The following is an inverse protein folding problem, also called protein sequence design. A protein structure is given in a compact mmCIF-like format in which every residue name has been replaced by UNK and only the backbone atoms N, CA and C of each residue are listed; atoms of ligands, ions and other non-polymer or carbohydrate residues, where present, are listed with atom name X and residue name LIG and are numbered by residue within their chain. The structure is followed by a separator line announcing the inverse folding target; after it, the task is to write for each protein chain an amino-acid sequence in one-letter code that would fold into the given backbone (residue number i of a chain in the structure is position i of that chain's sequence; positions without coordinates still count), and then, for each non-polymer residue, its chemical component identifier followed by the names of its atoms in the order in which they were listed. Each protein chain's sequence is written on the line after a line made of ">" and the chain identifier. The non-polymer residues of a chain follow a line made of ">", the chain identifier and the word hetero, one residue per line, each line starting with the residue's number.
data_IF_556323591247
#
_entry.id   IF_556323591247
#
_cell.length_a   1.000
_cell.length_b   1.000
_cell.length_c   1.000
_cell.angle_alpha   90.00
_cell.angle_beta   90.00
_cell.angle_gamma   90.00
#
_symmetry.space_group_name_H-M   'P 1'
#
loop_
_entity.id
_entity.type
_entity.pdbx_description
1 polymer ?
#
# COMPACT_ATOMS: atom_id res chain seq x y z
N UNK A 1 4.22 14.90 19.34
CA UNK A 1 2.96 14.62 19.07
C UNK A 1 2.23 14.00 20.18
N UNK A 2 2.95 13.68 21.21
CA UNK A 2 2.16 13.22 22.71
C UNK A 2 0.96 13.92 23.08
N UNK A 3 0.78 15.26 22.90
CA UNK A 3 0.23 16.89 23.60
C UNK A 3 -1.00 16.22 22.80
N UNK A 4 -0.87 16.39 21.31
CA UNK A 4 -1.82 16.11 19.73
C UNK A 4 -2.86 14.88 20.39
N UNK A 5 -2.04 14.28 20.56
CA UNK A 5 -2.46 12.58 20.63
C UNK A 5 -3.47 12.62 22.14
N UNK A 6 -3.26 13.06 22.92
CA UNK A 6 -3.88 13.20 23.94
C UNK A 6 -5.37 14.36 23.90
N UNK A 7 -4.89 15.53 23.47
CA UNK A 7 -6.03 16.25 22.91
C UNK A 7 -7.23 15.87 22.02
N UNK A 8 -6.28 14.92 20.77
CA UNK A 8 -7.75 14.06 20.12
C UNK A 8 -8.65 13.60 20.33
N UNK A 9 -7.80 12.31 21.35
CA UNK A 9 -8.69 11.21 22.19
C UNK A 9 -9.70 11.82 23.18
N UNK A 10 -9.23 13.25 23.74
CA UNK A 10 -10.07 13.76 24.72
C UNK A 10 -11.72 14.02 23.84
N UNK A 11 -11.21 14.57 22.52
CA UNK A 11 -12.58 15.14 22.11
C UNK A 11 -13.12 13.86 21.33
N UNK A 12 -12.21 13.10 20.70
CA UNK A 12 -12.91 11.96 20.06
C UNK A 12 -11.96 10.85 20.07
N UNK A 13 -12.25 9.65 21.05
CA UNK A 13 -11.30 8.76 21.41
C UNK A 13 -10.97 7.68 20.35
N UNK A 14 -11.85 7.86 19.29
CA UNK A 14 -11.45 7.06 17.76
C UNK A 14 -10.83 7.88 16.97
N UNK A 15 -9.85 9.08 17.58
CA UNK A 15 -9.39 9.87 16.41
C UNK A 15 -8.06 9.32 15.97
N UNK A 16 -8.21 9.12 14.35
CA UNK A 16 -6.73 8.98 14.51
C UNK A 16 -5.89 10.15 13.68
N UNK A 17 -4.58 9.25 14.16
CA UNK A 17 -3.60 10.41 13.47
C UNK A 17 -2.68 9.81 12.78
N UNK A 18 -2.54 9.73 11.37
CA UNK A 18 -1.24 9.34 10.43
C UNK A 18 -0.62 10.59 10.05
N UNK A 19 0.97 10.22 10.26
CA UNK A 19 1.54 11.19 9.68
C UNK A 19 2.44 11.29 8.37
N UNK A 20 2.96 12.09 7.60
CA UNK A 20 4.11 12.16 6.65
C UNK A 20 4.97 11.74 6.77
N UNK A 21 5.76 10.93 6.81
CA UNK A 21 6.88 10.74 6.99
C UNK A 21 7.88 10.39 6.01
N UNK A 22 8.90 10.52 5.59
CA UNK A 22 9.83 9.77 3.93
C UNK A 22 10.47 9.06 4.94
N UNK A 23 11.45 9.09 5.76
CA UNK A 23 12.33 7.88 6.03
C UNK A 23 12.89 8.06 7.83
N UNK A 24 13.23 7.01 7.98
CA UNK A 24 13.98 7.03 9.50
C UNK A 24 12.93 5.69 10.22
N UNK A 25 12.89 5.54 11.42
CA UNK A 25 12.40 4.63 11.80
C UNK A 25 11.39 4.47 13.06
N UNK A 26 9.88 4.13 11.94
CA UNK A 26 8.74 4.81 12.22
C UNK A 26 8.36 3.96 13.94
N UNK A 27 9.65 3.26 14.28
CA UNK A 27 8.59 3.14 15.81
C UNK A 27 8.53 3.76 16.48
N UNK A 28 9.61 5.18 16.70
CA UNK A 28 9.86 5.61 17.17
C UNK A 28 8.54 7.19 17.06
N UNK A 29 7.74 7.08 16.20
CA UNK A 29 6.54 8.10 15.97
C UNK A 29 5.15 7.08 15.81
N UNK A 30 5.17 5.59 15.44
CA UNK A 30 3.63 5.30 15.29
C UNK A 30 4.11 4.47 16.93
N UNK A 31 3.32 4.73 17.95
CA UNK A 31 3.54 4.23 18.87
C UNK A 31 1.68 4.33 19.52
N UNK A 32 1.39 3.57 20.70
CA UNK A 32 0.83 4.29 21.72
C UNK A 32 0.29 5.49 21.69
N UNK A 33 1.53 6.42 22.27
CA UNK A 33 1.16 7.76 23.06
C UNK A 33 1.16 8.83 21.75
N UNK A 34 1.79 8.45 20.71
CA UNK A 34 1.93 9.12 19.39
C UNK A 34 0.99 8.79 18.23
N UNK A 35 1.86 9.04 16.66
CA UNK A 35 0.76 8.38 15.83
C UNK A 35 0.23 6.80 15.66
N UNK A 36 -1.16 6.76 15.09
CA UNK A 36 -1.74 5.28 14.84
C UNK A 36 -1.44 4.83 13.05
N UNK A 37 -0.50 5.68 12.48
CA UNK A 37 0.09 5.26 11.08
C UNK A 37 0.94 6.25 11.12
N UNK A 38 2.02 6.08 9.56
CA UNK A 38 2.84 7.04 9.17
C UNK A 38 2.49 6.75 7.57
N UNK A 39 3.14 7.07 6.65
CA UNK A 39 2.96 6.96 5.27
C UNK A 39 4.38 5.96 5.17
N UNK A 40 4.75 4.93 4.21
CA UNK A 40 4.92 3.94 3.57
C UNK A 40 5.64 3.68 2.82
N UNK A 41 6.56 4.85 2.68
CA UNK A 41 7.29 5.21 1.04
C UNK A 41 8.22 4.34 0.79
N UNK A 42 9.05 3.22 1.90
CA UNK A 42 9.41 1.75 1.33
C UNK A 42 8.70 0.74 0.51
N UNK A 43 7.13 0.45 0.69
CA UNK A 43 6.40 0.00 0.34
C UNK A 43 5.91 0.36 -1.38
N UNK A 44 5.66 1.69 -0.82
CA UNK A 44 5.30 2.65 -2.53
C UNK A 44 6.64 2.45 -3.77
N UNK A 45 8.09 2.80 -3.07
CA UNK A 45 9.47 2.43 -3.77
C UNK A 45 9.21 0.51 -4.62
N UNK A 46 9.14 0.02 -3.72
CA UNK A 46 9.11 -1.27 -3.49
C UNK A 46 7.99 -1.96 -5.16
N UNK A 47 7.20 -1.41 -4.80
CA UNK A 47 5.87 -2.08 -5.69
C UNK A 47 5.66 -1.49 -6.91
N UNK A 48 6.54 -0.09 -7.37
CA UNK A 48 6.56 0.49 -8.79
C UNK A 48 7.85 -0.21 -9.11
N UNK A 49 9.18 -0.04 -8.43
CA UNK A 49 10.25 -0.43 -8.92
C UNK A 49 10.34 -2.07 -9.90
N UNK A 50 9.78 -3.03 -8.36
CA UNK A 50 9.32 -4.76 -8.97
C UNK A 50 8.53 -4.73 -9.85
N UNK A 51 7.47 -4.06 -10.31
CA UNK A 51 6.65 -3.84 -11.68
C UNK A 51 7.36 -3.67 -12.21
N UNK A 52 8.25 -2.55 -12.17
CA UNK A 52 8.88 -1.61 -13.89
C UNK A 52 10.11 -2.89 -14.39
N UNK A 53 10.57 -3.28 -13.10
CA UNK A 53 12.23 -4.14 -13.45
C UNK A 53 12.20 -5.73 -13.52
N UNK A 54 10.44 -5.86 -13.09
CA UNK A 54 10.32 -7.93 -13.29
C UNK A 54 10.78 -8.33 -12.11
N UNK A 55 10.78 -7.78 -10.92
CA UNK A 55 11.74 -8.20 -10.15
C UNK A 55 10.91 -7.89 -8.64
N UNK A 56 10.19 -9.32 -8.33
CA UNK A 56 9.67 -8.97 -6.58
C UNK A 56 10.33 -9.27 -5.89
N UNK A 57 11.19 -9.48 -6.02
CA UNK A 57 12.66 -9.30 -4.51
C UNK A 57 12.05 -8.13 -3.83
N UNK A 58 12.41 -7.00 -4.75
CA UNK A 58 12.65 -5.66 -3.91
C UNK A 58 11.00 -5.73 -2.90
N UNK A 59 9.92 -5.45 -3.46
CA UNK A 59 8.65 -5.63 -2.39
C UNK A 59 8.73 -6.50 -1.51
N UNK A 60 9.12 -7.76 -1.77
CA UNK A 60 8.81 -8.96 -0.31
C UNK A 60 10.44 -9.04 0.46
N UNK A 61 10.84 -7.97 -0.30
CA UNK A 61 12.00 -7.61 0.98
C UNK A 61 11.48 -6.70 2.38
N UNK A 62 10.85 -5.71 1.51
CA UNK A 62 9.99 -4.83 2.41
C UNK A 62 9.19 -5.42 2.58
N UNK A 63 8.28 -6.28 2.56
CA UNK A 63 7.01 -6.72 3.31
C UNK A 63 7.74 -7.96 4.27
N UNK A 64 8.54 -8.86 4.03
CA UNK A 64 9.34 -9.60 5.23
C UNK A 64 9.81 -8.21 6.25
N UNK A 65 10.61 -7.74 5.95
CA UNK A 65 10.91 -6.84 7.08
C UNK A 65 10.32 -6.04 7.88
N UNK A 66 9.43 -5.89 7.04
CA UNK A 66 8.05 -4.95 7.90
C UNK A 66 7.22 -5.64 8.57
N UNK A 67 6.58 -6.77 8.13
CA UNK A 67 5.52 -7.57 8.14
C UNK A 67 5.71 -9.12 8.74
N UNK A 68 6.89 -10.13 8.17
CA UNK A 68 7.43 -11.22 8.40
C UNK A 68 7.41 -11.59 9.56
N UNK A 69 7.42 -13.23 9.09
CA UNK A 69 7.32 -13.44 10.87
C UNK A 69 8.47 -13.84 11.38
N UNK A 70 10.30 -13.28 10.61
CA UNK A 70 11.01 -13.39 11.62
C UNK A 70 11.66 -12.44 12.57
N UNK A 71 12.41 -12.71 13.37
CA UNK A 71 12.57 -11.65 14.85
C UNK A 71 12.81 -10.68 14.37
N UNK A 72 13.82 -10.34 13.14
CA UNK A 72 14.02 -9.33 12.58
C UNK A 72 13.45 -8.10 12.14
N UNK A 73 11.44 -8.53 12.14
CA UNK A 73 10.57 -8.00 11.35
C UNK A 73 10.54 -6.61 12.08
N UNK A 74 10.69 -5.70 11.80
CA UNK A 74 10.35 -4.03 12.90
C UNK A 74 9.46 -3.69 12.75
N UNK A 75 8.26 -3.78 12.23
CA UNK A 75 6.92 -2.85 12.23
C UNK A 75 5.62 -4.62 12.41
N UNK A 76 5.91 -5.09 13.14
CA UNK A 76 4.93 -6.63 13.41
C UNK A 76 3.76 -5.53 14.19
N UNK A 77 2.64 -6.14 13.94
CA UNK A 77 1.40 -5.71 14.48
C UNK A 77 0.95 -4.15 14.07
N UNK A 78 2.01 -3.17 13.47
CA UNK A 78 1.47 -1.76 12.78
C UNK A 78 0.95 -1.44 11.48
N UNK A 79 0.18 -0.84 11.36
CA UNK A 79 -1.02 -0.56 10.24
C UNK A 79 -0.49 0.60 9.89
N UNK A 80 0.87 0.20 8.90
CA UNK A 80 1.41 1.97 8.41
C UNK A 80 0.24 2.14 6.92
N UNK A 81 0.26 3.35 6.48
CA UNK A 81 -0.42 3.53 5.19
C UNK A 81 -0.14 3.26 4.28
N UNK A 82 -0.38 2.52 3.16
CA UNK A 82 0.10 1.96 2.10
C UNK A 82 -0.51 2.61 1.04
N UNK A 83 0.62 3.39 0.03
CA UNK A 83 -0.49 3.48 -1.26
C UNK A 83 0.72 3.14 -2.55
N UNK A 84 0.36 3.58 -4.01
CA UNK A 84 0.73 3.33 -5.25
C UNK A 84 1.25 4.58 -5.28
N UNK A 85 0.68 5.74 -5.04
CA UNK A 85 1.02 7.45 -5.53
C UNK A 85 0.00 7.68 -4.75
N UNK A 86 0.35 9.11 -4.79
CA UNK A 86 0.01 10.17 -3.64
C UNK A 86 0.12 11.58 -4.35
N UNK A 87 -0.35 13.04 -3.82
CA UNK A 87 -0.01 14.29 -4.18
C UNK A 87 1.44 14.82 -4.31
N UNK A 88 2.33 13.78 -4.07
CA UNK A 88 3.61 14.59 -3.98
C UNK A 88 4.15 13.60 -4.98
N UNK A 89 3.94 12.63 -5.68
CA UNK A 89 5.26 10.97 -6.18
C UNK A 89 4.28 11.81 -7.68
N UNK A 90 4.91 11.10 -8.33
CA UNK A 90 4.49 10.52 -10.05
C UNK A 90 3.59 9.75 -9.85
N UNK A 91 2.26 9.59 -11.09
CA UNK A 91 1.17 9.05 -10.77
C UNK A 91 1.31 7.37 -11.25
N UNK A 92 1.20 6.35 -10.32
CA UNK A 92 1.24 5.41 -11.12
C UNK A 92 0.68 4.72 -12.20
N UNK A 93 -0.01 5.23 -12.98
CA UNK A 93 -0.56 5.36 -14.33
C UNK A 93 0.75 5.72 -15.19
N UNK A 94 1.67 6.59 -14.37
CA UNK A 94 2.61 7.42 -15.15
C UNK A 94 4.19 6.67 -15.02
N UNK A 95 4.31 6.08 -13.44
CA UNK A 95 5.69 5.92 -13.85
C UNK A 95 5.88 4.15 -14.10
N UNK A 96 4.40 3.24 -14.15
CA UNK A 96 4.56 2.17 -14.47
C UNK A 96 5.04 2.03 -16.10
N UNK A 97 5.82 1.39 -16.41
CA UNK A 97 6.11 0.96 -17.88
C UNK A 97 5.33 0.26 -18.81
N UNK A 98 4.99 -0.49 -17.85
CA UNK A 98 4.02 -1.81 -18.40
C UNK A 98 2.54 -1.17 -17.83
N UNK A 99 1.36 -1.01 -18.79
CA UNK A 99 0.26 -0.88 -17.85
C UNK A 99 -0.43 -1.90 -17.44
N UNK A 100 -0.43 -3.06 -18.26
CA UNK A 100 -0.86 -4.53 -17.99
C UNK A 100 -0.60 -4.44 -16.25
N UNK A 101 0.30 -4.19 -15.72
CA UNK A 101 0.73 -4.12 -14.12
C UNK A 101 -0.28 -3.38 -13.90
N UNK A 102 -1.19 -2.05 -13.77
CA UNK A 102 -1.96 -1.64 -12.95
C UNK A 102 -2.73 -1.84 -12.44
N UNK A 103 -3.57 -2.90 -12.92
CA UNK A 103 -4.99 -4.07 -11.58
C UNK A 103 -3.74 -4.83 -10.78
N UNK A 104 -2.52 -5.31 -11.33
CA UNK A 104 -1.67 -6.00 -10.23
C UNK A 104 -0.87 -5.28 -8.85
N UNK A 105 -1.07 -3.89 -9.14
CA UNK A 105 -0.48 -2.83 -8.09
C UNK A 105 -1.46 -3.01 -7.04
N UNK A 106 -2.74 -2.52 -7.64
CA UNK A 106 -3.68 -2.66 -6.86
C UNK A 106 -4.33 -4.02 -6.31
N UNK A 107 -3.79 -5.03 -6.76
CA UNK A 107 -3.89 -6.60 -6.22
C UNK A 107 -2.86 -6.13 -4.88
N UNK A 108 -2.18 -6.44 -4.82
CA UNK A 108 -0.81 -6.30 -4.20
C UNK A 108 -1.30 -5.06 -2.90
N UNK A 109 -1.64 -3.71 -3.05
CA UNK A 109 -2.15 -2.83 -1.83
C UNK A 109 -2.88 -3.21 -1.42
N UNK A 110 -3.97 -4.40 -2.08
CA UNK A 110 -5.17 -4.12 -1.40
C UNK A 110 -4.99 -5.74 -0.58
N UNK A 111 -4.15 -6.47 -0.84
CA UNK A 111 -3.47 -7.57 -0.20
C UNK A 111 -2.61 -7.76 0.66
N UNK A 112 -1.67 -6.87 0.61
CA UNK A 112 -0.85 -6.76 1.79
C UNK A 112 -0.74 -6.09 3.15
N UNK A 113 -0.29 -6.41 4.26
CA UNK A 113 -0.61 -5.34 5.15
C UNK A 113 -0.53 -4.09 5.39
N UNK A 114 -0.98 -3.44 6.10
CA UNK A 114 -1.07 -1.91 6.72
C UNK A 114 -2.33 -1.41 6.13
N UNK A 115 -2.60 0.07 5.97
CA UNK A 115 -3.77 0.66 6.09
C UNK A 115 -3.26 1.33 3.87
N UNK A 116 -4.73 0.12 3.21
CA UNK A 116 -4.41 0.77 1.80
C UNK A 116 -4.85 2.32 1.65
N UNK A 117 -4.30 3.12 0.98
CA UNK A 117 -4.67 4.39 0.71
C UNK A 117 -4.96 4.59 -0.73
N UNK A 118 -5.88 5.28 -1.87
CA UNK A 118 -5.98 4.98 -3.06
C UNK A 118 -6.41 6.49 -3.12
N UNK A 119 -5.51 7.29 -4.33
CA UNK A 119 -4.98 8.68 -4.43
C UNK A 119 -6.47 9.18 -5.52
N UNK A 120 -7.09 10.18 -5.22
CA UNK A 120 -7.96 10.18 -6.12
C UNK A 120 -7.64 11.01 -7.34
N UNK A 121 -8.47 9.96 -8.29
CA UNK A 121 -8.01 9.92 -9.81
C UNK A 121 -7.54 8.62 -9.86
N UNK A 122 -6.42 8.26 -9.07
CA UNK A 122 -5.59 7.01 -9.55
C UNK A 122 -6.71 5.56 -9.73
N UNK A 123 -7.92 6.16 -9.68
CA UNK A 123 -9.30 4.72 -9.76
C UNK A 123 -9.43 4.41 -11.38
N UNK A 124 -8.97 6.13 -11.87
CA UNK A 124 -9.36 6.31 -13.35
C UNK A 124 -7.47 6.02 -13.84
N UNK A 125 -6.38 5.57 -13.52
CA UNK A 125 -5.46 5.85 -14.26
C UNK A 125 -5.13 7.12 -14.81
N UNK A 126 -5.42 8.20 -13.75
CA UNK A 126 -4.85 9.67 -14.28
C UNK A 126 -3.17 9.59 -14.12
N UNK A 127 -3.02 9.89 -15.31
CA UNK A 127 -1.56 10.51 -15.40
C UNK A 127 -1.18 11.67 -14.61
N UNK A 128 -0.03 11.74 -14.46
CA UNK A 128 0.89 13.06 -13.79
C UNK A 128 2.01 13.11 -13.15
N UNK A 129 3.44 13.48 -13.68
CA UNK A 129 5.02 13.31 -13.22
C UNK A 129 4.77 14.39 -12.07
N UNK A 130 5.83 14.05 -11.54
CA UNK A 130 6.46 15.03 -10.42
C UNK A 130 7.13 15.67 -11.72
N UNK A 131 7.40 17.11 -11.49
CA UNK A 131 7.88 18.24 -11.76
C UNK A 131 8.64 19.06 -11.04
N UNK A 132 9.97 19.43 -11.05
CA UNK A 132 10.43 20.77 -10.63
C UNK A 132 9.81 21.91 -10.14
N UNK A 133 9.59 22.54 -9.29
CA UNK A 133 8.22 23.87 -9.00
C UNK A 133 6.94 23.48 -9.42
N UNK A 134 6.65 22.50 -9.46
CA UNK A 134 5.17 22.75 -9.72
C UNK A 134 4.19 20.99 -9.40
N UNK A 135 3.32 21.18 -8.65
CA UNK A 135 3.05 19.81 -8.24
C UNK A 135 0.96 19.95 -9.26
N UNK A 136 0.66 20.85 -10.11
CA UNK A 136 0.10 20.98 -10.53
C UNK A 136 -0.56 19.23 -11.58
N UNK A 137 0.04 18.76 -12.02
CA UNK A 137 0.21 17.72 -12.77
C UNK A 137 -0.47 16.37 -11.42
N UNK A 138 0.28 16.61 -10.47
CA UNK A 138 -0.12 15.46 -8.85
C UNK A 138 -1.71 15.77 -8.74
N UNK A 139 -2.00 17.26 -8.83
CA UNK A 139 -3.33 18.08 -8.24
C UNK A 139 -4.59 18.53 -9.35
N UNK A 140 -4.80 17.87 -10.28
CA UNK A 140 -5.70 18.11 -11.05
C UNK A 140 -6.93 18.10 -10.53
N UNK A 141 -7.81 19.55 -10.59
CA UNK A 141 -9.13 19.15 -10.38
C UNK A 141 -9.81 18.19 -11.60
N UNK A 142 -10.43 17.39 -11.32
CA UNK A 142 -10.97 16.58 -11.93
C UNK A 142 -12.78 16.50 -11.59
N UNK A 143 -13.22 16.04 -13.18
CA UNK A 143 -14.78 15.78 -13.15
C UNK A 143 -14.68 14.35 -12.99
N UNK A 144 -15.88 14.19 -12.69
CA UNK A 144 -15.99 12.86 -11.79
C UNK A 144 -16.40 11.89 -13.79
N UNK A 145 -15.86 10.59 -13.57
CA UNK A 145 -15.42 9.90 -14.49
C UNK A 145 -16.56 8.38 -14.46
N UNK A 146 -16.88 8.10 -15.50
CA UNK A 146 -17.47 6.89 -15.71
C UNK A 146 -16.51 5.57 -15.49
N UNK A 147 -17.21 4.42 -14.47
CA UNK A 147 -16.90 3.20 -13.77
C UNK A 147 -15.78 2.86 -15.23
N UNK A 148 -14.16 2.24 -14.92
CA UNK A 148 -13.68 1.68 -16.00
C UNK A 148 -13.47 0.06 -15.72
N UNK A 149 -13.00 -0.90 -16.01
CA UNK A 149 -12.32 -1.63 -15.74
C UNK A 149 -11.67 -1.93 -14.50
N UNK A 150 -11.04 -0.88 -14.53
CA UNK A 150 -9.99 -0.42 -13.54
C UNK A 150 -10.46 -0.04 -11.89
N UNK A 151 -11.66 1.16 -12.03
CA UNK A 151 -12.49 1.18 -11.01
C UNK A 151 -13.27 0.42 -10.42
N UNK A 152 -13.75 -0.44 -11.32
CA UNK A 152 -14.17 -1.79 -10.54
C UNK A 152 -13.81 -2.63 -10.04
N UNK A 153 -12.07 -3.27 -10.61
CA UNK A 153 -11.34 -4.24 -10.55
C UNK A 153 -10.87 -3.57 -8.76
N UNK A 154 -10.89 -2.53 -8.47
CA UNK A 154 -10.41 -1.79 -7.04
C UNK A 154 -11.50 -1.94 -6.34
N UNK A 155 -12.25 -1.65 -7.02
CA UNK A 155 -14.21 -1.56 -5.79
C UNK A 155 -14.49 -2.42 -5.30
N UNK A 156 -13.82 -3.87 -6.06
CA UNK A 156 -14.07 -5.78 -6.08
C UNK A 156 -12.89 -5.50 -4.94
N UNK A 157 -11.61 -5.37 -5.01
CA UNK A 157 -10.57 -5.59 -4.29
C UNK A 157 -10.90 -4.94 -2.99
N UNK A 158 -11.44 -3.47 -2.61
CA UNK A 158 -12.02 -2.91 -1.39
C UNK A 158 -13.17 -3.52 -0.77
N UNK A 159 -13.76 -4.30 -1.61
CA UNK A 159 -15.27 -4.97 -1.01
C UNK A 159 -14.32 -6.08 0.00
N UNK A 160 -13.78 -7.14 -0.89
CA UNK A 160 -13.45 -8.20 -0.33
C UNK A 160 -12.32 -7.67 0.83
N UNK A 161 -11.75 -6.79 0.70
CA UNK A 161 -10.76 -6.27 2.00
C UNK A 161 -12.02 -6.04 3.22
N UNK A 162 -13.02 -5.57 3.03
CA UNK A 162 -13.78 -5.47 3.93
C UNK A 162 -14.74 -6.27 4.89
N UNK A 163 -14.80 -8.06 3.73
CA UNK A 163 -15.47 -8.69 3.66
C UNK A 163 -14.53 -10.00 4.80
N UNK A 164 -13.50 -9.07 4.23
CA UNK A 164 -12.14 -10.66 5.20
C UNK A 164 -11.38 -9.76 5.97
N UNK A 165 -11.52 -9.94 7.42
CA UNK A 165 -10.95 -9.49 8.34
C UNK A 165 -9.32 -10.25 8.36
N UNK A 166 -9.20 -10.66 8.25
CA UNK A 166 -7.69 -11.36 7.65
C UNK A 166 -7.13 -10.52 6.93
N UNK A 167 -7.17 -9.59 5.90
CA UNK A 167 -6.23 -9.14 5.53
C UNK A 167 -5.96 -7.42 5.95
N UNK A 168 -6.81 -7.39 7.36
CA UNK A 168 -6.29 -6.01 7.76
C UNK A 168 -5.40 -6.89 8.83
N UNK A 169 -5.96 -8.01 9.84
CA UNK A 169 -5.08 -8.44 11.26
C UNK A 169 -4.94 -9.32 11.10
N UNK A 170 -4.48 -9.94 10.20
CA UNK A 170 -3.94 -11.09 9.77
C UNK A 170 -1.86 -11.04 9.93
N UNK A 171 -1.36 -12.37 10.02
CA UNK A 171 0.09 -11.92 9.90
C UNK A 171 0.13 -12.57 8.69
N UNK A 172 1.36 -11.57 8.09
CA UNK A 172 2.51 -12.02 6.70
C UNK A 172 3.25 -13.17 6.58
N UNK A 173 3.20 -13.74 5.57
CA UNK A 173 3.78 -14.91 4.94
C UNK A 173 4.50 -15.07 3.99
N UNK A 174 5.58 -14.72 3.59
CA UNK A 174 5.69 -14.98 2.37
C UNK A 174 6.02 -16.49 1.91
N UNK A 175 5.01 -17.13 0.70
CA UNK A 175 4.95 -18.36 0.46
C UNK A 175 5.53 -18.94 -1.05
N UNK A 176 6.06 -17.91 -2.07
CA UNK A 176 6.32 -18.27 -3.42
C UNK A 176 7.09 -16.68 -3.85
N UNK A 177 8.56 -17.17 -3.99
CA UNK A 177 9.20 -15.66 -4.61
C UNK A 177 9.74 -16.37 -5.53
N UNK A 178 9.29 -15.87 -6.86
CA UNK A 178 10.49 -15.66 -8.13
C UNK A 178 10.66 -14.53 -8.59
N UNK A 179 11.53 -14.05 -9.64
CA UNK A 179 11.61 -12.56 -10.58
C UNK A 179 10.10 -12.17 -11.16
N UNK A 180 9.32 -12.84 -11.17
CA UNK A 180 8.13 -12.22 -11.97
C UNK A 180 6.92 -12.53 -11.03
N UNK A 181 6.58 -13.62 -9.96
CA UNK A 181 5.80 -14.10 -9.26
C UNK A 181 5.96 -13.92 -7.66
N UNK A 182 5.42 -13.51 -7.08
CA UNK A 182 4.83 -13.42 -5.64
C UNK A 182 3.53 -14.06 -5.16
N UNK A 183 3.94 -15.05 -4.24
CA UNK A 183 3.09 -15.50 -3.51
C UNK A 183 2.80 -15.30 -1.93
N UNK A 184 1.71 -14.71 -1.12
CA UNK A 184 2.34 -14.88 0.06
C UNK A 184 0.72 -14.74 0.42
N UNK A 185 0.36 -15.34 1.92
CA UNK A 185 -0.77 -15.86 2.72
C UNK A 185 -0.71 -14.77 3.98
N UNK A 186 -1.95 -14.40 4.14
CA UNK A 186 -2.38 -13.74 5.08
C UNK A 186 -3.71 -14.33 6.01
N UNK A 187 -2.79 -14.87 7.60
CA UNK A 187 -3.60 -15.80 7.82
C UNK A 187 -3.78 -14.91 9.78
N UNK A 188 -4.83 -15.36 10.11
CA UNK A 188 -5.36 -15.07 11.53
C UNK A 188 -6.08 -16.43 12.40
N UNK A 189 -6.70 -16.52 12.93
CA UNK A 189 -7.22 -17.54 13.96
C UNK A 189 -8.29 -18.05 13.46
N UNK A 190 -8.94 -17.46 12.33
CA UNK A 190 -10.28 -17.78 11.90
C UNK A 190 -10.12 -18.04 10.30
N UNK A 191 -9.40 -17.29 9.63
CA UNK A 191 -9.24 -16.95 8.01
C UNK A 191 -8.11 -17.37 7.43
N UNK A 192 -7.58 -17.19 6.34
CA UNK A 192 -6.26 -17.24 5.44
C UNK A 192 -6.91 -17.08 3.99
N UNK A 193 -6.16 -16.25 3.52
CA UNK A 193 -5.97 -16.10 1.88
C UNK A 193 -4.60 -15.41 1.78
N UNK A 194 -4.96 -16.36 0.09
CA UNK A 194 -3.47 -16.34 -0.24
C UNK A 194 -3.46 -15.20 -1.54
N UNK A 195 -2.60 -14.16 -1.75
CA UNK A 195 -2.24 -13.44 -2.55
C UNK A 195 -0.77 -14.22 -3.41
N UNK A 196 -1.92 -14.40 -4.68
CA UNK A 196 -0.98 -15.05 -5.94
C UNK A 196 -0.69 -13.14 -6.97
N UNK A 197 0.72 -13.38 -7.65
CA UNK A 197 0.94 -12.20 -8.49
C UNK A 197 1.84 -12.85 -9.03
N UNK A 198 1.48 -12.79 -10.60
CA UNK A 198 2.40 -12.63 -11.66
C UNK A 198 2.50 -11.72 -12.65
N UNK A 199 3.53 -11.26 -12.74
CA UNK A 199 3.58 -10.01 -13.66
C UNK A 199 4.22 -10.16 -14.96
N UNK A 200 4.38 -11.81 -15.24
CA UNK A 200 5.38 -12.48 -16.87
C UNK A 200 3.89 -12.15 -17.47
N UNK A 201 4.65 -12.67 -18.44
CA UNK A 201 3.50 -12.21 -20.25
C UNK A 201 3.10 -13.87 -19.98
N UNK A 202 3.12 -14.81 -19.55
CA UNK A 202 2.85 -16.12 -19.85
C UNK A 202 2.51 -16.26 -18.30
N UNK A 203 2.02 -17.71 -18.21
CA UNK A 203 1.09 -18.15 -16.91
C UNK A 203 1.91 -18.83 -16.65
N UNK A 204 1.94 -18.97 -15.66
CA UNK A 204 3.20 -19.89 -14.39
C UNK A 204 2.44 -21.12 -14.02
#
# INVERSE_FOLDING_TARGET
>A
MKRLRSFCQELKPDFALIGEVLFGDYNQIVNDEMLHSCTNYECYKGIYSSFNSMNMFEIAHSLNRQYGPEQWCIYRGKHLMSFVDNHDVTRIASILTNKNHLPLTYGLLLGMPGVPCIYYGSEWAIKGTKQYGSDAQLRPCLKLQEDSALTKHIATLGLLRKKLPVLFNGSYEQILLRNEQLVFKRQNQNEEVWVALNCAQEAY
#
